data_IF_905631340497
#
_entry.id   IF_905631340497
#
_cell.length_a   1.000
_cell.length_b   1.000
_cell.length_c   1.000
_cell.angle_alpha   90.00
_cell.angle_beta   90.00
_cell.angle_gamma   90.00
#
_symmetry.space_group_name_H-M   'P 1'
#
loop_
_entity.id
_entity.type
_entity.pdbx_description
1 polymer ?
#
# COMPACT_ATOMS: atom_id res chain seq x y z
N UNK A 1 13.80 16.62 14.61
CA UNK A 1 13.32 15.57 15.56
C UNK A 1 14.50 14.45 14.79
N UNK A 2 14.92 13.57 15.93
CA UNK A 2 15.45 12.37 15.19
C UNK A 2 14.57 11.59 14.02
N UNK A 3 15.23 11.10 13.00
CA UNK A 3 14.56 10.18 12.00
C UNK A 3 13.57 9.15 12.35
N UNK A 4 14.04 8.61 13.69
CA UNK A 4 13.61 7.39 13.71
C UNK A 4 11.93 7.77 14.51
N UNK A 5 11.81 8.78 14.77
CA UNK A 5 10.69 9.02 15.71
C UNK A 5 9.30 9.10 14.61
N UNK A 6 10.07 9.60 13.53
CA UNK A 6 8.91 9.82 12.07
C UNK A 6 9.00 8.66 11.70
N UNK A 7 9.36 8.01 11.97
CA UNK A 7 8.93 6.18 10.90
C UNK A 7 8.23 5.97 11.62
N UNK A 8 8.64 5.81 13.26
CA UNK A 8 7.53 4.84 14.39
C UNK A 8 6.47 5.18 14.15
N UNK A 9 6.04 6.74 13.94
CA UNK A 9 5.12 6.82 14.23
C UNK A 9 4.10 7.02 12.62
N UNK A 10 4.94 6.72 11.51
CA UNK A 10 4.62 6.29 9.97
C UNK A 10 3.35 4.79 10.64
N UNK A 11 4.21 4.08 10.86
CA UNK A 11 3.82 2.40 11.40
C UNK A 11 3.10 2.28 12.08
N UNK A 12 3.03 3.44 13.30
CA UNK A 12 1.32 3.43 14.27
C UNK A 12 0.64 3.71 13.93
N UNK A 13 0.45 5.18 12.41
CA UNK A 13 -0.49 5.52 11.72
C UNK A 13 -1.12 4.42 10.57
N UNK A 14 0.17 3.86 9.86
CA UNK A 14 -0.50 2.94 9.42
C UNK A 14 -1.09 1.18 9.80
N UNK A 15 -1.17 0.99 10.86
CA UNK A 15 -2.01 -0.06 12.09
C UNK A 15 -3.40 0.29 12.07
N UNK A 16 -3.22 1.60 12.01
CA UNK A 16 -5.10 1.43 12.36
C UNK A 16 -5.90 1.11 10.70
N UNK A 17 -5.73 1.31 9.09
CA UNK A 17 -6.54 0.71 8.71
C UNK A 17 -5.93 -0.15 8.78
N UNK A 18 -4.63 -1.16 9.09
CA UNK A 18 -4.42 -2.50 8.89
C UNK A 18 -5.45 -3.77 9.59
N UNK A 19 -5.82 -2.76 11.09
CA UNK A 19 -6.51 -4.08 11.92
C UNK A 19 -8.03 -3.60 11.34
N UNK A 20 -8.38 -2.15 10.85
CA UNK A 20 -9.64 -2.34 10.17
C UNK A 20 -10.05 -2.76 8.82
N UNK A 21 -8.88 -3.48 7.90
CA UNK A 21 -8.46 -4.06 7.10
C UNK A 21 -9.35 -5.95 7.83
N UNK A 22 -8.31 -6.19 8.86
CA UNK A 22 -8.74 -7.36 9.44
C UNK A 22 -9.72 -7.47 9.57
N UNK A 23 -10.58 -6.77 10.45
CA UNK A 23 -12.20 -6.12 11.10
C UNK A 23 -13.18 -6.89 10.05
N UNK A 24 -13.12 -5.55 8.68
CA UNK A 24 -13.57 -5.93 7.26
C UNK A 24 -13.60 -7.49 6.95
N UNK A 25 -12.63 -7.90 6.56
CA UNK A 25 -12.64 -9.23 6.43
C UNK A 25 -13.39 -10.56 7.42
N UNK A 26 -13.34 -10.06 8.21
CA UNK A 26 -13.78 -10.88 9.67
C UNK A 26 -15.69 -10.70 9.21
N UNK A 27 -15.89 -9.40 9.07
CA UNK A 27 -17.41 -9.07 9.01
C UNK A 27 -17.73 -9.82 7.63
N UNK A 28 -17.60 -9.63 6.50
CA UNK A 28 -17.18 -10.94 5.44
C UNK A 28 -17.34 -12.46 5.55
N UNK A 29 -16.63 -12.84 6.30
CA UNK A 29 -16.63 -14.41 6.68
C UNK A 29 -18.03 -14.50 7.03
N UNK A 30 -18.39 -13.61 8.41
CA UNK A 30 -19.41 -14.25 9.37
C UNK A 30 -20.55 -13.98 8.25
N UNK A 31 -21.24 -12.79 7.57
CA UNK A 31 -22.28 -12.75 6.55
C UNK A 31 -22.15 -13.87 6.14
N UNK A 32 -20.58 -14.66 4.95
CA UNK A 32 -21.24 -15.69 3.99
C UNK A 32 -21.43 -16.73 5.18
N UNK A 33 -20.97 -17.40 6.08
CA UNK A 33 -21.22 -18.24 7.35
C UNK A 33 -23.03 -17.95 7.85
N UNK A 34 -23.40 -17.06 8.17
CA UNK A 34 -24.68 -16.79 8.12
C UNK A 34 -25.64 -17.29 7.07
N UNK A 35 -25.57 -16.69 5.74
CA UNK A 35 -26.01 -17.38 5.09
C UNK A 35 -26.23 -18.15 4.41
N UNK A 36 -24.95 -19.24 4.26
CA UNK A 36 -24.77 -20.69 4.50
C UNK A 36 -25.57 -21.76 5.64
N UNK A 37 -25.75 -21.07 6.72
CA UNK A 37 -26.21 -21.47 7.69
C UNK A 37 -27.95 -21.41 7.47
N UNK A 38 -28.62 -20.55 6.19
CA UNK A 38 -29.61 -20.11 6.26
C UNK A 38 -30.63 -19.28 6.99
N UNK A 39 -29.43 -18.11 7.60
CA UNK A 39 -29.67 -17.02 8.01
C UNK A 39 -29.96 -15.78 6.50
N UNK A 40 -30.80 -15.41 6.23
CA UNK A 40 -30.55 -14.11 5.43
C UNK A 40 -29.25 -13.39 5.21
N UNK A 41 -28.75 -13.44 3.85
CA UNK A 41 -28.14 -12.76 3.35
C UNK A 41 -27.77 -11.23 3.60
N UNK A 42 -27.20 -10.51 4.93
CA UNK A 42 -26.83 -9.88 5.13
C UNK A 42 -25.89 -8.79 4.42
N UNK A 43 -26.60 -7.99 3.51
CA UNK A 43 -25.95 -7.64 2.11
C UNK A 43 -25.41 -5.62 3.34
N UNK A 44 -25.85 -5.14 3.57
CA UNK A 44 -25.27 -4.14 4.75
C UNK A 44 -24.36 -4.47 4.93
N UNK A 45 -23.85 -5.25 6.22
CA UNK A 45 -22.92 -5.66 6.81
C UNK A 45 -21.56 -6.32 5.97
N UNK A 46 -22.36 -7.16 4.89
CA UNK A 46 -21.45 -7.80 3.78
C UNK A 46 -20.83 -6.44 3.16
N UNK A 47 -21.27 -5.07 3.12
CA UNK A 47 -20.91 -3.94 2.12
C UNK A 47 -20.26 -3.11 2.76
N UNK A 48 -20.34 -2.92 4.18
CA UNK A 48 -19.60 -2.76 5.45
C UNK A 48 -18.33 -3.20 5.59
N UNK A 49 -18.06 -4.56 5.80
CA UNK A 49 -16.95 -5.24 5.72
C UNK A 49 -15.95 -5.16 4.44
N UNK A 50 -16.86 -4.75 3.54
CA UNK A 50 -16.51 -4.85 2.20
C UNK A 50 -15.40 -3.08 1.97
N UNK A 51 -15.91 -2.50 2.32
CA UNK A 51 -16.20 -0.90 2.31
C UNK A 51 -14.39 -0.71 3.24
N UNK A 52 -14.70 -1.38 4.00
CA UNK A 52 -13.60 -1.83 5.22
C UNK A 52 -12.25 -2.05 4.56
N UNK A 53 -12.19 -2.82 4.09
CA UNK A 53 -11.43 -3.95 3.51
C UNK A 53 -10.67 -3.24 2.27
N UNK A 54 -11.45 -2.82 1.70
CA UNK A 54 -11.25 -2.08 0.43
C UNK A 54 -10.45 -1.04 0.58
N UNK A 55 -10.62 -0.21 1.34
CA UNK A 55 -10.39 0.99 2.04
C UNK A 55 -9.02 1.25 2.47
N UNK A 56 -8.87 0.07 3.50
CA UNK A 56 -7.92 -0.47 3.91
C UNK A 56 -6.32 -0.82 3.31
N UNK A 57 -6.92 -1.31 2.18
CA UNK A 57 -6.23 -2.03 1.13
C UNK A 57 -5.78 -0.66 0.46
N UNK A 58 -6.69 0.30 0.05
CA UNK A 58 -6.63 0.93 -0.86
C UNK A 58 -5.42 2.06 0.11
N UNK A 59 -5.47 2.89 1.23
CA UNK A 59 -4.50 3.46 2.12
C UNK A 59 -3.16 2.60 2.36
N UNK A 60 -3.37 1.27 2.54
CA UNK A 60 -2.23 0.56 2.89
C UNK A 60 -1.36 0.04 1.13
N UNK A 61 -1.79 0.07 0.49
CA UNK A 61 -1.03 0.42 -1.30
C UNK A 61 -0.62 1.64 -1.41
N UNK A 62 -1.63 2.27 -1.76
CA UNK A 62 -1.14 3.62 -1.81
C UNK A 62 -0.49 4.91 -1.11
N UNK A 63 0.19 4.43 0.41
CA UNK A 63 1.11 4.66 1.44
C UNK A 63 2.36 3.79 0.81
N UNK A 64 2.14 2.71 0.56
CA UNK A 64 3.44 1.79 0.27
C UNK A 64 4.26 2.20 -1.06
N UNK A 65 3.04 2.75 -2.17
CA UNK A 65 3.47 3.23 -3.69
C UNK A 65 3.95 3.84 -3.35
N UNK A 66 3.58 5.18 -2.76
CA UNK A 66 4.17 6.95 -2.80
C UNK A 66 5.60 6.71 -1.94
N UNK A 67 5.81 5.94 -1.10
CA UNK A 67 6.75 5.50 0.09
C UNK A 67 8.25 5.12 -0.75
N UNK A 68 7.43 4.01 -1.79
CA UNK A 68 8.52 3.14 -2.35
C UNK A 68 8.72 4.31 -3.90
N UNK A 69 8.31 4.69 -4.56
CA UNK A 69 8.45 5.99 -5.19
C UNK A 69 9.59 7.19 -4.53
N UNK A 70 9.05 7.29 -3.62
CA UNK A 70 10.50 8.24 -3.08
C UNK A 70 11.82 7.69 -2.79
N UNK A 71 11.82 6.23 -3.07
CA UNK A 71 13.19 5.59 -2.37
C UNK A 71 13.90 5.11 -3.99
N UNK A 72 13.29 5.44 -5.41
CA UNK A 72 13.65 5.39 -6.50
C UNK A 72 13.74 3.75 -6.80
N UNK A 73 12.90 3.31 -5.77
CA UNK A 73 12.62 1.56 -6.33
C UNK A 73 11.70 1.10 -7.24
N UNK A 74 10.92 2.39 -7.56
CA UNK A 74 9.96 1.65 -8.71
C UNK A 74 10.58 1.14 -9.96
N UNK A 75 9.96 0.21 -11.04
CA UNK A 75 10.42 0.42 -12.25
C UNK A 75 10.27 1.66 -13.00
N UNK A 76 10.97 1.46 -14.13
CA UNK A 76 10.78 2.71 -14.99
C UNK A 76 9.77 2.66 -15.87
N UNK A 77 8.82 2.12 -15.74
CA UNK A 77 8.05 2.16 -16.62
C UNK A 77 6.64 3.02 -15.49
N UNK A 78 6.96 2.89 -14.37
CA UNK A 78 6.12 4.07 -13.37
C UNK A 78 6.22 5.52 -13.39
N UNK A 79 7.47 5.68 -13.88
CA UNK A 79 8.10 7.27 -13.89
C UNK A 79 7.16 7.82 -14.87
N UNK A 80 6.93 9.21 -14.57
CA UNK A 80 6.42 10.48 -15.88
C UNK A 80 7.69 10.81 -16.32
N UNK A 81 6.98 11.06 -17.66
CA UNK A 81 8.48 11.43 -18.87
C UNK A 81 9.79 12.59 -18.13
N UNK A 82 9.02 13.68 -17.05
CA UNK A 82 9.78 14.32 -16.13
C UNK A 82 10.62 13.69 -15.40
N UNK A 83 10.41 12.27 -14.60
CA UNK A 83 10.83 11.60 -13.94
C UNK A 83 12.28 10.59 -14.28
N UNK A 84 11.38 10.19 -15.79
CA UNK A 84 12.46 9.40 -16.53
C UNK A 84 13.76 10.59 -17.28
N UNK A 85 13.85 11.68 -17.66
CA UNK A 85 14.35 12.39 -18.45
C UNK A 85 15.59 12.87 -17.14
N UNK A 86 14.87 13.18 -15.82
CA UNK A 86 15.67 13.11 -14.67
C UNK A 86 16.74 11.95 -14.05
N UNK A 87 16.02 10.56 -14.45
CA UNK A 87 16.77 10.09 -13.88
C UNK A 87 18.15 9.34 -15.19
N UNK A 88 17.81 9.92 -16.25
CA UNK A 88 18.80 9.94 -17.33
C UNK A 88 19.44 11.02 -17.17
N UNK A 89 19.55 11.78 -16.88
CA UNK A 89 20.57 13.38 -16.34
C UNK A 89 21.45 12.90 -15.06
N UNK A 90 21.03 11.80 -14.10
CA UNK A 90 21.27 11.15 -12.93
C UNK A 90 22.23 10.10 -12.83
N UNK A 91 21.93 9.40 -14.49
CA UNK A 91 22.84 8.10 -15.09
C UNK A 91 23.93 8.98 -15.25
N UNK A 92 24.01 9.95 -16.59
CA UNK A 92 25.17 11.14 -16.88
C UNK A 92 26.45 11.71 -15.35
N UNK A 93 25.75 11.56 -14.61
CA UNK A 93 26.66 12.02 -13.51
C UNK A 93 27.80 11.18 -13.35
N UNK A 94 29.00 11.54 -13.29
CA UNK A 94 30.34 10.76 -13.17
C UNK A 94 30.16 9.69 -11.98
N UNK A 95 29.79 10.31 -10.72
CA UNK A 95 29.46 9.70 -9.50
C UNK A 95 28.25 8.45 -9.50
N UNK A 96 27.23 8.64 -10.60
CA UNK A 96 26.16 7.73 -10.32
C UNK A 96 26.33 6.19 -9.96
N UNK A 97 25.79 5.87 -8.72
CA UNK A 97 25.94 4.46 -8.00
C UNK A 97 24.55 3.64 -9.00
N UNK A 98 24.75 3.11 -9.71
CA UNK A 98 23.41 2.22 -10.31
C UNK A 98 22.53 1.07 -8.92
N UNK A 99 20.97 1.34 -8.82
CA UNK A 99 20.39 1.04 -7.54
C UNK A 99 20.16 -0.70 -7.83
N UNK A 100 20.98 -0.95 -6.77
CA UNK A 100 20.92 -2.76 -6.65
C UNK A 100 20.05 -3.51 -7.30
N UNK A 101 18.83 -2.96 -6.86
CA UNK A 101 17.81 -3.93 -7.63
C UNK A 101 17.60 -3.62 -9.26
N UNK A 102 18.17 -3.11 -9.52
CA UNK A 102 18.03 -3.34 -11.45
C UNK A 102 19.18 -4.22 -11.83
N UNK A 103 19.92 -4.60 -11.17
CA UNK A 103 21.14 -5.85 -11.15
C UNK A 103 20.83 -7.44 -10.83
N UNK A 104 19.05 -7.60 -10.38
CA UNK A 104 18.18 -8.62 -9.89
C UNK A 104 17.38 -8.63 -11.15
N UNK A 105 17.39 -8.50 -12.30
CA UNK A 105 16.86 -8.68 -13.61
C UNK A 105 17.66 -9.61 -14.61
#
# INVERSE_FOLDING_TARGET
MKPIYQRIIAILLLCLPGIAGIYGWTEIREVIFYSAAGEGFGWLRFLWGLLLLIGSLYIIGGFIFYRDKKNNRISPKFLTPEERAERERQKQDPNYKKPEFLDKV
#
